data_IF_207803718779
#
_entry.id   IF_207803718779
#
_cell.length_a   1.000
_cell.length_b   1.000
_cell.length_c   1.000
_cell.angle_alpha   90.00
_cell.angle_beta   90.00
_cell.angle_gamma   90.00
#
_symmetry.space_group_name_H-M   'P 1'
#
loop_
_entity.id
_entity.type
_entity.pdbx_description
1 polymer ?
#
# COMPACT_ATOMS: atom_id res chain seq x y z
N UNK A 1 -46.89 -32.83 28.62
CA UNK A 1 -46.53 -32.98 26.96
C UNK A 1 -47.59 -31.77 26.37
N UNK A 2 -46.57 -30.52 25.75
CA UNK A 2 -47.05 -29.63 25.30
C UNK A 2 -46.71 -29.64 23.77
N UNK A 3 -47.47 -29.59 22.62
CA UNK A 3 -47.54 -29.48 21.64
C UNK A 3 -46.14 -28.04 20.93
N UNK A 4 -45.31 -28.37 20.18
CA UNK A 4 -44.72 -27.70 19.26
C UNK A 4 -45.85 -27.07 18.26
N UNK A 5 -45.55 -25.94 18.04
CA UNK A 5 -45.87 -25.18 17.42
C UNK A 5 -44.92 -24.94 15.96
N UNK A 6 -44.96 -25.77 14.57
CA UNK A 6 -44.53 -25.21 13.60
C UNK A 6 -44.97 -23.75 12.86
N UNK A 7 -44.44 -22.72 12.92
CA UNK A 7 -44.34 -21.19 12.24
C UNK A 7 -43.84 -21.95 10.54
N UNK A 8 -44.51 -22.11 9.49
CA UNK A 8 -44.18 -22.00 8.13
C UNK A 8 -43.76 -20.32 7.98
N UNK A 9 -42.45 -19.84 7.45
CA UNK A 9 -42.30 -18.70 6.61
C UNK A 9 -42.01 -19.08 5.20
N UNK A 10 -43.12 -18.22 4.74
CA UNK A 10 -42.96 -18.50 2.27
C UNK A 10 -41.56 -17.52 2.55
N UNK A 11 -40.56 -18.26 2.31
CA UNK A 11 -39.71 -17.67 1.65
C UNK A 11 -40.03 -17.35 -0.18
N UNK A 12 -40.35 -16.18 -0.26
CA UNK A 12 -40.46 -15.52 -1.87
C UNK A 12 -38.88 -15.43 -2.34
N UNK A 13 -38.87 -16.43 -3.18
CA UNK A 13 -37.83 -16.01 -4.20
C UNK A 13 -37.41 -14.64 -4.39
N UNK A 14 -36.80 -13.86 -4.28
CA UNK A 14 -35.73 -13.33 -4.79
C UNK A 14 -34.60 -13.04 -5.67
N UNK A 15 -34.54 -13.45 -6.65
CA UNK A 15 -32.87 -13.61 -7.34
C UNK A 15 -32.45 -12.76 -7.06
N UNK A 16 -30.87 -13.08 -7.07
CA UNK A 16 -29.55 -12.22 -6.77
C UNK A 16 -30.33 -11.02 -7.82
N UNK A 17 -30.17 -9.54 -7.44
CA UNK A 17 -30.45 -8.41 -8.05
C UNK A 17 -29.04 -8.25 -8.51
N UNK A 18 -28.98 -7.86 -9.98
CA UNK A 18 -27.24 -7.81 -10.98
C UNK A 18 -26.87 -6.68 -10.34
N UNK A 19 -25.77 -6.60 -9.45
CA UNK A 19 -24.93 -5.70 -8.93
C UNK A 19 -24.46 -4.80 -10.06
N UNK A 20 -25.29 -3.63 -10.26
CA UNK A 20 -24.82 -3.10 -11.31
C UNK A 20 -23.70 -2.26 -10.79
N UNK A 21 -22.58 -2.09 -11.21
CA UNK A 21 -21.31 -1.17 -11.08
C UNK A 21 -21.28 0.30 -11.89
N UNK A 22 -22.17 0.62 -10.57
CA UNK A 22 -22.48 2.39 -10.74
C UNK A 22 -21.30 3.11 -10.85
N UNK A 23 -20.66 3.43 -12.06
CA UNK A 23 -19.97 4.43 -12.55
C UNK A 23 -18.80 5.04 -11.64
N UNK A 24 -18.09 6.03 -12.39
CA UNK A 24 -17.48 6.91 -11.21
C UNK A 24 -17.84 7.69 -10.40
N UNK A 25 -17.48 8.44 -9.16
CA UNK A 25 -18.54 9.43 -8.76
C UNK A 25 -19.40 10.52 -9.39
N UNK A 26 -20.45 10.84 -9.57
CA UNK A 26 -21.33 11.14 -9.94
C UNK A 26 -20.71 12.32 -11.00
N UNK A 27 -20.55 12.52 -11.96
CA UNK A 27 -19.95 13.64 -13.27
C UNK A 27 -19.94 14.15 -12.75
N UNK A 28 -18.85 14.82 -12.23
CA UNK A 28 -18.70 16.61 -11.84
C UNK A 28 -18.62 16.64 -13.67
N UNK A 29 -19.23 17.51 -14.43
CA UNK A 29 -19.09 17.70 -15.87
C UNK A 29 -17.87 18.36 -15.79
N UNK A 30 -17.78 19.24 -14.92
CA UNK A 30 -15.98 20.19 -14.54
C UNK A 30 -15.12 19.82 -13.69
N UNK A 31 -15.45 18.22 -13.35
CA UNK A 31 -13.92 17.80 -13.18
C UNK A 31 -12.67 17.89 -14.35
N UNK A 32 -11.42 17.89 -13.58
CA UNK A 32 -9.98 18.25 -14.27
C UNK A 32 -10.39 17.27 -15.38
N UNK A 33 -9.86 17.22 -16.54
CA UNK A 33 -9.82 16.11 -17.31
C UNK A 33 -8.19 15.96 -17.67
N UNK A 34 -7.64 14.99 -17.85
CA UNK A 34 -6.34 14.23 -18.20
C UNK A 34 -6.20 15.33 -19.46
N UNK A 35 -5.49 15.28 -20.18
CA UNK A 35 -4.93 15.80 -21.61
C UNK A 35 -4.03 14.38 -22.21
N UNK A 36 -4.41 13.86 -23.02
CA UNK A 36 -3.99 12.91 -23.98
C UNK A 36 -3.03 13.18 -25.29
N UNK A 37 -1.95 12.92 -25.13
CA UNK A 37 -0.49 13.03 -25.80
C UNK A 37 -0.13 12.00 -26.74
N UNK A 38 -0.68 11.90 -28.15
CA UNK A 38 0.27 10.85 -29.01
C UNK A 38 1.45 10.72 -29.12
N UNK A 39 2.52 9.82 -28.75
CA UNK A 39 3.88 9.83 -28.84
C UNK A 39 4.14 9.36 -30.21
N UNK A 40 5.23 9.37 -31.01
CA UNK A 40 5.71 9.00 -32.15
C UNK A 40 6.20 7.70 -32.14
N UNK A 41 6.01 6.86 -31.05
CA UNK A 41 6.09 5.23 -30.87
C UNK A 41 4.51 4.88 -30.62
N UNK A 42 3.87 5.29 -30.98
CA UNK A 42 2.32 5.13 -30.55
C UNK A 42 1.87 4.76 -29.24
N UNK A 43 2.55 5.31 -28.06
CA UNK A 43 2.23 5.35 -26.48
C UNK A 43 1.43 6.95 -26.65
N UNK A 44 0.47 6.75 -25.79
CA UNK A 44 -0.54 8.14 -25.69
C UNK A 44 0.15 8.75 -24.12
N UNK A 45 0.46 9.50 -23.99
CA UNK A 45 0.62 10.38 -22.56
C UNK A 45 -0.39 10.61 -22.05
N UNK A 46 -0.77 10.53 -20.94
CA UNK A 46 -1.73 11.16 -20.25
C UNK A 46 -1.12 12.17 -18.79
N UNK A 47 -1.37 13.76 -19.27
CA UNK A 47 -0.83 14.65 -18.80
C UNK A 47 -2.01 15.30 -17.74
N UNK A 48 -1.51 16.19 -16.80
CA UNK A 48 -2.77 16.82 -16.04
C UNK A 48 -3.76 16.19 -15.04
N UNK A 49 -3.10 14.70 -15.13
CA UNK A 49 -4.63 14.53 -14.34
C UNK A 49 -5.10 14.08 -13.03
N UNK A 50 -6.07 14.50 -12.72
CA UNK A 50 -6.24 14.54 -11.32
C UNK A 50 -6.11 13.91 -10.92
N UNK A 51 -5.35 13.69 -9.49
CA UNK A 51 -4.82 12.82 -8.63
C UNK A 51 -6.44 12.19 -7.88
N UNK A 52 -7.10 11.30 -8.33
CA UNK A 52 -8.14 11.04 -7.73
C UNK A 52 -7.78 9.31 -7.17
N UNK A 53 -8.45 9.22 -6.37
CA UNK A 53 -8.34 8.33 -5.23
C UNK A 53 -9.31 7.24 -6.09
N UNK A 54 -8.51 6.31 -6.10
CA UNK A 54 -9.25 4.86 -6.44
C UNK A 54 -10.22 4.22 -5.22
N UNK A 55 -11.70 4.51 -5.91
CA UNK A 55 -12.32 4.22 -4.63
C UNK A 55 -13.32 2.88 -5.26
N UNK A 56 -13.21 1.81 -4.01
CA UNK A 56 -13.56 0.67 -4.11
C UNK A 56 -14.82 1.07 -3.24
N UNK A 57 -15.85 0.65 -4.45
CA UNK A 57 -17.57 -0.31 -4.18
C UNK A 57 -17.43 -1.09 -4.13
N UNK A 58 -17.83 -2.45 -3.17
CA UNK A 58 -17.96 -3.52 -3.05
C UNK A 58 -19.31 -3.92 -2.31
N UNK A 59 -20.06 -5.14 -3.06
CA UNK A 59 -21.04 -5.81 -2.63
C UNK A 59 -20.80 -6.49 -1.05
N UNK A 60 -22.05 -6.25 -0.61
CA UNK A 60 -22.22 -6.99 0.59
C UNK A 60 -22.34 -8.81 1.27
N UNK A 61 -22.26 -9.70 0.19
CA UNK A 61 -22.91 -10.83 0.50
C UNK A 61 -21.78 -11.66 -0.73
N UNK A 62 -21.05 -13.11 -0.04
CA UNK A 62 -20.35 -13.72 -0.57
C UNK A 62 -20.87 -14.30 -1.46
N UNK A 63 -20.49 -14.43 -2.55
CA UNK A 63 -21.02 -15.85 -3.38
C UNK A 63 -20.18 -17.30 -3.36
N UNK A 64 -21.37 -18.32 -3.05
CA UNK A 64 -21.02 -19.48 -2.78
C UNK A 64 -20.82 -19.94 -4.99
N UNK A 65 -19.17 -20.75 -4.85
CA UNK A 65 -18.78 -21.20 -6.00
C UNK A 65 -17.60 -22.39 -5.70
N UNK A 66 -17.17 -22.78 -7.19
CA UNK A 66 -15.96 -23.36 -7.18
C UNK A 66 -14.85 -22.74 -6.74
N UNK A 67 -13.81 -23.22 -6.29
CA UNK A 67 -12.58 -22.25 -5.63
C UNK A 67 -12.48 -20.96 -6.91
N UNK A 68 -12.34 -21.49 -7.85
CA UNK A 68 -12.11 -20.17 -8.86
C UNK A 68 -13.27 -19.09 -9.41
N UNK A 69 -14.66 -19.56 -8.79
CA UNK A 69 -15.61 -18.78 -8.84
C UNK A 69 -15.45 -17.91 -7.88
N UNK A 70 -15.72 -18.49 -6.39
CA UNK A 70 -14.84 -17.87 -5.35
C UNK A 70 -14.11 -17.07 -5.13
N UNK A 71 -12.83 -16.91 -6.10
CA UNK A 71 -11.95 -16.09 -5.99
C UNK A 71 -12.26 -15.11 -7.41
N UNK A 72 -12.62 -15.07 -8.30
CA UNK A 72 -13.24 -14.05 -8.79
C UNK A 72 -14.50 -13.30 -8.12
N UNK A 73 -15.39 -14.35 -7.54
CA UNK A 73 -16.52 -13.20 -6.59
C UNK A 73 -15.87 -12.40 -5.99
N UNK A 74 -14.79 -13.11 -5.00
CA UNK A 74 -14.31 -12.44 -3.91
C UNK A 74 -13.15 -11.22 -4.84
N UNK A 75 -12.13 -11.41 -5.72
CA UNK A 75 -11.74 -10.30 -6.64
C UNK A 75 -12.79 -8.74 -6.87
N UNK A 76 -13.83 -9.26 -7.78
CA UNK A 76 -14.77 -8.50 -7.93
C UNK A 76 -15.87 -7.64 -6.88
N UNK A 77 -15.89 -8.67 -5.37
CA UNK A 77 -16.31 -8.06 -4.09
C UNK A 77 -15.52 -7.10 -3.63
N UNK A 78 -14.15 -7.62 -3.82
CA UNK A 78 -12.70 -6.09 -3.47
C UNK A 78 -12.74 -5.25 -4.80
N UNK A 79 -13.28 -5.51 -5.48
CA UNK A 79 -13.60 -4.59 -6.69
C UNK A 79 -11.94 -4.22 -7.43
N UNK A 80 -11.13 -5.74 -7.15
CA UNK A 80 -10.08 -6.14 -7.89
C UNK A 80 -10.60 -7.07 -8.74
N UNK A 81 -11.24 -7.59 -9.20
CA UNK A 81 -12.34 -7.77 -10.59
C UNK A 81 -11.66 -7.01 -11.96
N UNK A 82 -11.70 -7.40 -12.81
CA UNK A 82 -11.03 -7.08 -14.10
C UNK A 82 -12.68 -6.53 -14.61
N UNK A 83 -12.92 -5.38 -14.89
CA UNK A 83 -14.12 -5.13 -15.48
C UNK A 83 -14.22 -5.74 -16.63
N UNK A 84 -15.96 -5.45 -17.36
CA UNK A 84 -16.30 -5.70 -18.25
C UNK A 84 -15.07 -4.85 -19.36
N UNK A 85 -15.03 -5.13 -20.83
CA UNK A 85 -14.29 -4.32 -21.47
C UNK A 85 -13.07 -3.77 -20.80
N UNK A 86 -12.05 -4.07 -19.98
CA UNK A 86 -11.20 -4.09 -19.52
C UNK A 86 -9.89 -4.92 -21.25
N UNK A 87 -8.92 -3.87 -21.20
CA UNK A 87 -7.91 -4.66 -21.84
C UNK A 87 -6.44 -4.61 -21.23
N UNK A 88 -5.76 -5.71 -21.94
CA UNK A 88 -4.40 -6.14 -21.48
C UNK A 88 -3.73 -5.06 -22.40
N UNK A 89 -2.86 -4.05 -21.89
CA UNK A 89 -1.83 -3.40 -22.52
C UNK A 89 -0.31 -3.42 -21.98
N UNK A 90 0.00 -2.66 -22.64
CA UNK A 90 2.02 -2.04 -22.33
C UNK A 90 1.31 -1.22 -21.63
N UNK A 91 1.73 -0.45 -20.56
CA UNK A 91 1.65 0.78 -19.83
C UNK A 91 2.58 1.26 -18.77
N UNK A 92 2.64 2.74 -18.55
CA UNK A 92 3.99 2.76 -17.83
C UNK A 92 2.90 3.60 -16.75
N UNK A 93 3.20 3.27 -15.48
CA UNK A 93 2.11 3.07 -14.29
C UNK A 93 3.10 4.45 -13.73
N UNK A 94 2.89 4.89 -12.45
CA UNK A 94 3.38 5.74 -11.16
C UNK A 94 3.32 4.39 -9.89
N UNK A 95 4.11 4.35 -9.78
CA UNK A 95 4.21 3.88 -8.08
C UNK A 95 4.98 4.61 -7.56
N UNK A 96 4.47 4.78 -6.29
CA UNK A 96 4.94 5.21 -5.24
C UNK A 96 5.58 4.61 -4.26
N UNK A 97 6.75 5.36 -3.97
CA UNK A 97 7.74 4.32 -2.66
C UNK A 97 7.47 5.27 -1.36
N UNK A 98 7.89 4.86 -0.64
CA UNK A 98 7.74 4.81 0.88
C UNK A 98 8.57 6.34 0.83
N UNK A 99 9.33 6.51 0.45
CA UNK A 99 10.27 7.63 0.27
C UNK A 99 9.78 9.11 -0.49
N UNK A 100 8.37 8.93 -0.80
CA UNK A 100 7.72 9.64 -1.54
C UNK A 100 8.43 10.40 -2.61
N UNK A 101 9.04 8.92 -3.24
CA UNK A 101 9.57 9.44 -4.96
C UNK A 101 8.74 8.57 -5.68
N UNK A 102 7.80 9.24 -6.53
CA UNK A 102 7.24 8.37 -7.50
C UNK A 102 7.82 8.32 -8.88
N UNK A 103 8.43 6.68 -9.16
CA UNK A 103 8.56 6.32 -10.47
C UNK A 103 8.10 5.76 -11.24
N UNK A 104 8.16 6.11 -12.37
CA UNK A 104 7.09 5.84 -14.11
C UNK A 104 8.09 4.17 -13.90
N UNK A 105 6.86 3.18 -14.25
CA UNK A 105 7.28 1.55 -14.57
C UNK A 105 6.58 1.64 -15.73
N UNK A 106 7.44 0.55 -16.84
CA UNK A 106 6.69 -0.08 -17.46
C UNK A 106 6.64 -0.85 -17.43
N UNK A 107 5.55 -1.12 -17.50
CA UNK A 107 5.17 -3.04 -17.40
C UNK A 107 3.83 -3.55 -18.16
N UNK A 108 3.23 -4.43 -18.12
CA UNK A 108 2.25 -4.90 -19.07
C UNK A 108 0.78 -4.95 -17.40
N UNK A 109 -0.26 -4.67 -18.00
CA UNK A 109 -1.47 -4.35 -16.53
C UNK A 109 -2.32 -4.32 -17.98
N UNK A 110 -3.67 -5.09 -16.88
CA UNK A 110 -5.06 -4.61 -17.36
C UNK A 110 -5.74 -3.61 -17.15
N UNK A 111 -5.47 -2.39 -18.01
CA UNK A 111 -6.30 -1.37 -18.04
C UNK A 111 -7.85 -1.54 -17.93
N UNK A 112 -8.13 -0.29 -16.53
CA UNK A 112 -9.76 -0.44 -16.97
C UNK A 112 -10.20 0.03 -17.78
N UNK A 113 -11.77 -0.35 -18.32
CA UNK A 113 -12.68 0.40 -19.09
C UNK A 113 -12.40 2.57 -19.18
N UNK A 114 -12.56 3.26 -19.56
CA UNK A 114 -12.27 4.53 -19.42
C UNK A 114 -12.79 5.49 -20.72
N UNK A 115 -13.45 6.65 -20.02
CA UNK A 115 -13.81 7.51 -21.25
C UNK A 115 -12.16 8.26 -21.58
N UNK A 116 -11.85 8.61 -22.89
CA UNK A 116 -11.38 9.78 -22.95
C UNK A 116 -11.36 11.01 -22.39
N UNK A 117 -9.96 11.47 -21.62
CA UNK A 117 -10.25 12.25 -20.94
C UNK A 117 -10.33 11.85 -19.32
N UNK A 118 -10.57 11.05 -18.99
CA UNK A 118 -10.84 10.28 -17.53
C UNK A 118 -9.24 10.44 -16.82
N UNK A 119 -8.62 9.81 -15.45
CA UNK A 119 -7.68 9.03 -15.36
C UNK A 119 -7.74 7.80 -15.61
N UNK A 120 -6.76 7.04 -16.15
CA UNK A 120 -6.91 5.83 -16.11
C UNK A 120 -5.77 4.86 -15.09
N UNK A 121 -6.25 3.43 -14.94
CA UNK A 121 -5.80 2.69 -14.01
C UNK A 121 -5.54 1.62 -14.21
N UNK A 122 -4.89 0.54 -13.87
CA UNK A 122 -4.49 -0.55 -14.17
C UNK A 122 -4.02 -1.28 -13.09
N UNK A 123 -4.23 -2.54 -13.08
CA UNK A 123 -3.76 -3.78 -12.58
C UNK A 123 -2.61 -4.56 -13.04
N UNK A 124 -1.73 -4.19 -12.20
CA UNK A 124 -0.39 -4.86 -12.97
C UNK A 124 -0.06 -6.21 -11.92
N UNK A 125 1.24 -7.00 -12.04
CA UNK A 125 2.18 -8.06 -11.61
C UNK A 125 1.39 -8.16 -9.95
N UNK A 126 0.99 -6.28 -9.29
CA UNK A 126 0.92 -6.66 -7.63
C UNK A 126 -0.89 -6.81 -7.65
N UNK A 127 -1.66 -6.78 -8.85
CA UNK A 127 -3.44 -7.26 -9.11
C UNK A 127 -3.71 -5.33 -7.74
N UNK A 128 -2.87 -4.71 -7.31
CA UNK A 128 -3.24 -3.34 -6.77
C UNK A 128 -3.55 -2.40 -8.31
N UNK A 129 -4.46 -1.94 -7.99
CA UNK A 129 -4.85 -0.82 -9.24
C UNK A 129 -3.76 0.31 -9.15
N UNK A 130 -3.16 0.88 -10.01
CA UNK A 130 -1.94 1.79 -10.19
C UNK A 130 -2.64 2.83 -11.69
N UNK A 131 -2.07 4.27 -10.98
CA UNK A 131 -2.43 5.55 -12.17
C UNK A 131 -1.28 5.52 -13.34
N UNK A 132 -2.25 5.18 -13.97
CA UNK A 132 -1.41 4.91 -15.42
C UNK A 132 -0.77 6.68 -15.85
N UNK A 133 0.41 6.66 -16.13
CA UNK A 133 1.07 7.78 -16.92
C UNK A 133 1.15 7.85 -18.49
N UNK A 134 1.20 6.42 -19.13
CA UNK A 134 1.23 6.76 -20.46
C UNK A 134 0.55 4.76 -20.72
N UNK A 135 -0.19 4.82 -21.92
CA UNK A 135 -0.78 4.01 -22.21
C UNK A 135 -0.04 3.40 -23.58
N UNK A 136 0.25 1.93 -23.62
CA UNK A 136 1.08 1.70 -24.67
C UNK A 136 0.34 0.92 -25.47
N UNK A 137 0.54 -0.22 -26.80
CA UNK A 137 -0.55 -1.02 -27.68
C UNK A 137 -0.73 -1.92 -26.57
N UNK A 138 -2.24 -2.27 -27.11
CA UNK A 138 -3.11 -3.75 -26.89
C UNK A 138 -2.36 -4.94 -27.22
N UNK A 139 -2.36 -5.62 -26.14
CA UNK A 139 -1.66 -6.96 -26.41
C UNK A 139 -2.79 -8.33 -26.33
N UNK A 140 -2.57 -9.35 -26.85
CA UNK A 140 -3.58 -10.27 -27.17
C UNK A 140 -3.75 -10.85 -25.67
N UNK A 141 -4.44 -11.11 -24.43
CA UNK A 141 -4.54 -11.87 -23.74
C UNK A 141 -3.86 -13.26 -23.85
N UNK A 142 -4.56 -13.79 -24.60
CA UNK A 142 -4.29 -15.41 -25.19
C UNK A 142 -2.77 -15.68 -25.68
N UNK A 143 -2.28 -14.83 -26.41
CA UNK A 143 -0.75 -15.12 -26.92
C UNK A 143 0.47 -14.98 -25.99
N UNK A 144 0.02 -13.71 -25.00
CA UNK A 144 0.73 -13.08 -23.79
C UNK A 144 0.82 -14.21 -22.40
N UNK A 145 -0.43 -15.25 -22.22
CA UNK A 145 -0.65 -16.06 -21.38
C UNK A 145 0.05 -16.88 -22.05
N UNK A 146 0.19 -17.73 -23.34
CA UNK A 146 0.76 -18.52 -23.46
C UNK A 146 2.23 -18.76 -23.42
N UNK A 147 2.95 -17.55 -23.63
CA UNK A 147 3.83 -17.01 -23.78
C UNK A 147 4.28 -16.92 -21.99
N UNK A 148 3.67 -16.76 -21.23
CA UNK A 148 3.89 -16.71 -19.72
C UNK A 148 4.00 -17.68 -19.20
N UNK A 149 3.26 -18.67 -20.01
CA UNK A 149 3.25 -20.07 -19.72
C UNK A 149 4.57 -20.93 -19.74
N UNK A 150 4.67 -21.02 -20.67
CA UNK A 150 6.39 -21.34 -21.66
C UNK A 150 7.36 -21.10 -21.17
N UNK A 151 7.50 -19.72 -20.48
CA UNK A 151 8.60 -19.35 -20.02
C UNK A 151 8.43 -19.76 -18.25
N UNK A 152 7.83 -19.59 -17.47
CA UNK A 152 7.35 -20.48 -16.32
C UNK A 152 7.90 -22.12 -16.44
N UNK A 153 7.44 -22.84 -17.72
CA UNK A 153 7.89 -24.00 -18.08
C UNK A 153 9.70 -24.27 -17.97
N UNK A 154 10.23 -22.79 -18.38
CA UNK A 154 11.46 -23.29 -19.02
C UNK A 154 11.93 -23.07 -17.31
N UNK A 155 11.79 -21.77 -16.78
CA UNK A 155 11.97 -21.78 -15.41
C UNK A 155 12.07 -22.81 -14.60
N UNK A 156 11.28 -23.47 -14.38
CA UNK A 156 10.84 -25.08 -13.71
C UNK A 156 11.98 -25.67 -14.07
N UNK A 157 12.07 -25.93 -15.03
CA UNK A 157 13.00 -27.02 -15.62
C UNK A 157 14.48 -26.67 -15.19
N UNK A 158 14.96 -25.14 -15.53
CA UNK A 158 16.03 -24.22 -14.62
C UNK A 158 16.66 -24.87 -13.35
N UNK A 159 15.40 -24.63 -13.03
CA UNK A 159 15.40 -24.97 -11.54
C UNK A 159 15.35 -26.59 -10.73
N UNK A 160 15.07 -27.41 -11.90
CA UNK A 160 14.99 -28.86 -11.38
C UNK A 160 16.58 -29.18 -11.58
N UNK A 161 16.93 -28.38 -12.99
CA UNK A 161 18.66 -28.83 -12.81
C UNK A 161 19.57 -28.51 -12.04
N UNK A 162 19.13 -27.17 -11.69
CA UNK A 162 20.16 -26.49 -10.16
C UNK A 162 19.97 -27.63 -9.16
N UNK A 163 18.67 -28.34 -8.78
CA UNK A 163 18.51 -28.94 -7.11
C UNK A 163 18.97 -30.18 -7.73
N UNK A 164 18.87 -30.76 -9.20
CA UNK A 164 19.17 -32.15 -9.01
C UNK A 164 20.87 -31.93 -9.16
N UNK A 165 21.85 -31.01 -9.68
CA UNK A 165 23.21 -30.66 -9.29
C UNK A 165 23.82 -31.00 -7.60
N UNK A 166 23.10 -29.94 -7.18
CA UNK A 166 23.14 -29.53 -5.47
C UNK A 166 22.84 -31.02 -5.11
N UNK A 167 21.86 -31.92 -5.50
CA UNK A 167 21.92 -33.02 -4.62
C UNK A 167 22.88 -34.08 -5.06
N UNK A 168 23.73 -34.27 -6.34
CA UNK A 168 24.95 -34.58 -6.31
C UNK A 168 25.80 -34.06 -5.84
N UNK A 169 26.53 -32.91 -5.63
CA UNK A 169 27.18 -32.02 -5.01
C UNK A 169 27.44 -32.54 -3.68
N UNK A 170 26.13 -32.50 -3.16
CA UNK A 170 25.93 -32.92 -1.60
C UNK A 170 26.38 -34.87 -1.27
N UNK A 171 26.18 -35.30 -2.31
CA UNK A 171 26.39 -36.54 -2.05
C UNK A 171 28.15 -36.74 -2.42
N UNK A 172 28.66 -36.01 -2.83
CA UNK A 172 30.24 -36.01 -3.38
C UNK A 172 31.07 -35.72 -2.37
N UNK A 173 30.46 -35.64 -0.99
CA UNK A 173 31.98 -35.38 0.48
C UNK A 173 32.47 -34.08 0.20
N UNK A 174 32.94 -33.67 -0.59
CA UNK A 174 33.39 -32.53 -0.96
C UNK A 174 32.66 -31.19 -1.45
N UNK A 175 33.57 -29.73 -0.50
CA UNK A 175 33.17 -28.64 -0.82
C UNK A 175 33.24 -28.28 -1.52
N UNK A 176 32.19 -28.96 -2.83
CA UNK A 176 33.00 -27.95 -4.42
C UNK A 176 32.58 -26.64 -4.38
N UNK A 177 33.47 -25.72 -4.66
CA UNK A 177 32.77 -24.65 -5.20
C UNK A 177 31.83 -24.20 -6.53
N UNK A 178 30.94 -23.61 -6.38
CA UNK A 178 30.04 -23.31 -7.21
C UNK A 178 30.50 -23.05 -8.59
N UNK A 179 29.56 -24.02 -9.06
CA UNK A 179 30.54 -24.15 -10.25
C UNK A 179 30.09 -23.06 -11.11
N UNK A 180 31.23 -22.47 -12.50
CA UNK A 180 30.69 -21.52 -13.15
C UNK A 180 29.33 -22.08 -14.27
N UNK A 181 29.00 -22.99 -14.30
CA UNK A 181 27.68 -23.74 -15.10
C UNK A 181 26.25 -23.72 -14.14
N UNK A 182 26.49 -23.45 -12.58
CA UNK A 182 25.31 -23.01 -11.94
C UNK A 182 25.68 -21.75 -11.69
N UNK A 183 26.36 -20.97 -11.68
CA UNK A 183 26.00 -19.90 -11.35
C UNK A 183 25.45 -18.94 -13.14
N UNK A 184 25.86 -19.74 -13.98
CA UNK A 184 24.88 -19.30 -15.15
C UNK A 184 23.28 -20.39 -14.81
N UNK A 185 23.15 -21.13 -15.01
CA UNK A 185 21.84 -21.60 -14.77
C UNK A 185 20.78 -20.64 -13.55
N UNK A 186 21.70 -20.46 -12.43
CA UNK A 186 21.02 -19.48 -11.49
C UNK A 186 20.55 -18.20 -11.98
N UNK A 187 21.31 -17.42 -12.63
CA UNK A 187 21.07 -15.88 -13.42
C UNK A 187 20.46 -16.47 -14.48
N UNK A 188 20.06 -17.40 -15.28
CA UNK A 188 19.36 -17.90 -16.21
C UNK A 188 18.11 -18.13 -15.45
N UNK A 189 17.44 -18.54 -14.40
CA UNK A 189 16.48 -19.10 -13.62
C UNK A 189 15.88 -17.41 -13.19
N UNK A 190 16.62 -16.79 -12.69
CA UNK A 190 16.58 -15.48 -11.90
C UNK A 190 15.65 -14.52 -13.38
N UNK A 191 16.72 -14.31 -14.91
CA UNK A 191 16.29 -13.91 -16.09
C UNK A 191 15.10 -14.13 -16.08
N UNK A 192 14.12 -15.59 -16.55
CA UNK A 192 13.40 -16.34 -17.13
C UNK A 192 12.26 -15.71 -15.60
N UNK A 193 12.34 -15.92 -14.53
CA UNK A 193 11.52 -15.50 -13.70
C UNK A 193 11.27 -13.92 -13.23
N UNK A 194 12.08 -12.93 -13.71
CA UNK A 194 11.83 -12.06 -14.12
C UNK A 194 11.09 -11.65 -15.24
N UNK A 195 11.45 -12.52 -16.55
CA UNK A 195 10.53 -12.18 -17.85
C UNK A 195 8.75 -13.16 -17.08
N UNK A 196 8.42 -13.90 -16.24
CA UNK A 196 7.56 -14.57 -15.73
C UNK A 196 6.71 -13.56 -15.53
N UNK A 197 7.15 -12.58 -14.37
CA UNK A 197 6.74 -11.69 -13.76
C UNK A 197 6.23 -10.53 -14.57
N UNK A 198 7.10 -9.93 -15.72
CA UNK A 198 6.98 -9.09 -16.47
C UNK A 198 5.50 -9.83 -17.66
N UNK A 199 5.68 -10.64 -17.85
CA UNK A 199 4.60 -11.42 -18.61
C UNK A 199 3.19 -11.28 -17.80
N UNK A 200 2.63 -11.46 -16.61
CA UNK A 200 2.05 -11.75 -15.67
C UNK A 200 0.90 -12.46 -15.77
N UNK A 201 1.03 -13.21 -16.55
CA UNK A 201 0.01 -14.77 -17.10
C UNK A 201 -0.95 -14.77 -16.33
N UNK A 202 -1.31 -14.25 -14.33
CA UNK A 202 -2.23 -14.65 -13.86
C UNK A 202 -2.48 -13.32 -13.70
N UNK A 203 -2.46 -12.26 -14.62
CA UNK A 203 -3.70 -10.58 -14.16
C UNK A 203 -4.68 -11.02 -15.40
N UNK A 204 -3.71 -11.44 -16.33
CA UNK A 204 -4.41 -11.37 -17.76
C UNK A 204 -5.60 -12.72 -17.50
N UNK A 205 -5.88 -13.98 -16.64
CA UNK A 205 -6.56 -14.95 -16.46
C UNK A 205 -8.12 -14.51 -16.69
N UNK A 206 -8.77 -13.43 -16.17
CA UNK A 206 -10.16 -12.98 -16.37
C UNK A 206 -10.39 -12.52 -16.97
N UNK A 207 -8.99 -11.28 -17.88
CA UNK A 207 -9.69 -11.43 -19.56
C UNK A 207 -9.76 -12.49 -20.93
N UNK A 208 -8.72 -13.68 -20.10
CA UNK A 208 -8.85 -14.93 -20.91
C UNK A 208 -10.27 -15.73 -20.99
N UNK A 209 -11.14 -15.05 -19.72
CA UNK A 209 -12.32 -15.82 -19.65
C UNK A 209 -13.40 -14.72 -20.84
N UNK A 210 -13.05 -13.87 -20.91
CA UNK A 210 -13.86 -12.18 -21.69
C UNK A 210 -13.62 -13.32 -22.96
N UNK A 211 -12.38 -13.31 -23.13
CA UNK A 211 -12.69 -13.76 -25.02
C UNK A 211 -12.47 -15.26 -25.06
N UNK A 212 -13.49 -16.13 -24.39
CA UNK A 212 -13.60 -17.29 -24.52
C UNK A 212 -12.46 -18.36 -24.19
N UNK A 213 -11.52 -18.10 -23.81
CA UNK A 213 -10.31 -19.06 -23.75
C UNK A 213 -10.54 -19.82 -22.03
N UNK A 214 -11.64 -20.27 -22.01
CA UNK A 214 -11.07 -21.14 -20.63
C UNK A 214 -10.61 -22.13 -19.96
N UNK A 215 -10.09 -22.88 -21.43
CA UNK A 215 -8.77 -23.70 -21.22
C UNK A 215 -7.11 -23.72 -20.54
N UNK A 216 -7.12 -22.09 -21.27
CA UNK A 216 -6.18 -21.26 -20.79
C UNK A 216 -6.01 -20.59 -19.66
N UNK A 217 -7.02 -20.19 -19.19
CA UNK A 217 -7.40 -19.46 -17.79
C UNK A 217 -7.30 -20.48 -16.89
N UNK A 218 -7.53 -21.47 -17.16
CA UNK A 218 -7.59 -22.98 -16.10
C UNK A 218 -6.38 -22.93 -15.99
N UNK A 219 -5.57 -23.54 -17.00
CA UNK A 219 -4.49 -23.69 -16.74
C UNK A 219 -3.41 -22.46 -16.06
N UNK A 220 -3.83 -21.42 -15.90
CA UNK A 220 -2.78 -20.12 -15.46
C UNK A 220 -3.43 -20.55 -13.60
N UNK A 221 -4.77 -20.65 -13.70
CA UNK A 221 -5.42 -20.40 -11.98
C UNK A 221 -5.10 -21.72 -11.39
N UNK A 222 -4.72 -23.26 -11.80
CA UNK A 222 -5.03 -24.32 -11.28
C UNK A 222 -3.27 -24.35 -10.44
N UNK A 223 -2.29 -23.41 -10.70
CA UNK A 223 -1.56 -23.70 -10.17
C UNK A 223 -1.37 -22.29 -9.43
N UNK A 224 -1.71 -21.62 -9.51
CA UNK A 224 -1.95 -19.80 -9.14
C UNK A 224 -2.57 -20.13 -7.66
N UNK A 225 -3.74 -20.76 -7.35
CA UNK A 225 -4.63 -20.57 -6.15
C UNK A 225 -3.69 -20.72 -4.55
N UNK A 226 -2.76 -21.46 -4.92
CA UNK A 226 -1.92 -21.22 -3.60
C UNK A 226 -1.03 -20.70 -3.69
N UNK A 227 -0.71 -19.43 -5.18
CA UNK A 227 0.16 -18.28 -5.17
C UNK A 227 -0.98 -17.15 -4.94
N UNK A 228 -1.71 -17.18 -5.19
CA UNK A 228 -2.79 -16.16 -5.43
C UNK A 228 -3.22 -15.85 -3.59
N UNK A 229 -2.87 -16.78 -2.66
CA UNK A 229 -3.57 -16.16 -1.27
C UNK A 229 -1.85 -15.52 -1.34
N UNK A 230 -0.88 -16.22 -1.28
CA UNK A 230 0.54 -15.29 -1.34
C UNK A 230 0.49 -13.55 -1.74
N UNK A 231 -0.02 -13.86 -2.83
CA UNK A 231 -0.27 -12.28 -3.33
C UNK A 231 -1.52 -11.44 -3.04
N UNK A 232 -2.56 -11.92 -2.48
CA UNK A 232 -3.48 -11.17 -1.91
C UNK A 232 -3.28 -10.67 -0.64
N UNK A 233 -1.86 -11.46 0.19
CA UNK A 233 -1.27 -11.32 1.45
C UNK A 233 -0.13 -9.74 0.76
N UNK A 234 0.54 -9.71 -0.31
CA UNK A 234 1.08 -8.70 -0.78
C UNK A 234 0.15 -7.33 -0.71
N UNK A 235 -1.31 -8.15 -2.01
CA UNK A 235 -1.92 -6.51 -2.39
C UNK A 235 -2.07 -5.97 -0.95
N UNK A 236 -2.39 -6.62 -0.08
CA UNK A 236 -2.32 -5.49 1.25
C UNK A 236 -1.56 -4.86 1.74
N UNK A 237 -0.01 -5.50 1.51
CA UNK A 237 1.11 -4.79 1.71
C UNK A 237 0.93 -3.63 1.19
N UNK A 238 1.00 -3.91 -0.30
CA UNK A 238 1.26 -2.86 -0.92
C UNK A 238 0.44 -1.73 -1.33
N UNK A 239 -0.94 -2.02 -0.97
CA UNK A 239 -2.13 -0.93 -0.83
C UNK A 239 -2.02 0.13 0.26
N UNK A 240 -1.56 -0.74 1.65
CA UNK A 240 -1.17 -0.14 3.33
C UNK A 240 0.07 0.90 2.82
N UNK A 241 1.03 0.02 2.04
CA UNK A 241 2.45 1.30 1.75
C UNK A 241 2.28 2.33 1.01
N UNK A 242 0.95 2.27 -0.31
CA UNK A 242 0.78 3.70 -1.28
C UNK A 242 -0.42 4.27 -0.22
N UNK A 243 -1.09 3.68 0.89
CA UNK A 243 -1.90 4.32 1.52
C UNK A 243 -1.18 5.56 2.83
N UNK A 244 -0.56 4.42 3.17
CA UNK A 244 0.70 5.90 3.85
C UNK A 244 1.71 6.95 3.06
N UNK A 245 2.06 6.39 2.04
CA UNK A 245 2.78 7.63 0.70
C UNK A 245 1.67 8.85 0.78
N UNK A 246 0.42 8.60 0.69
CA UNK A 246 -0.94 9.48 0.02
C UNK A 246 -1.23 10.14 1.40
N UNK A 247 -0.79 9.57 2.13
CA UNK A 247 -1.12 10.14 4.26
C UNK A 247 0.57 11.03 4.30
N UNK A 248 1.44 10.45 3.98
CA UNK A 248 2.76 11.10 3.88
C UNK A 248 2.29 12.43 3.04
N UNK A 249 1.69 12.39 1.97
CA UNK A 249 1.35 13.25 1.34
C UNK A 249 0.45 14.87 1.16
N UNK A 250 -0.12 15.03 2.42
CA UNK A 250 -1.45 15.48 2.77
C UNK A 250 -2.92 14.82 2.42
N UNK A 251 -2.56 13.90 1.27
CA UNK A 251 -3.47 13.35 0.89
C UNK A 251 -4.66 12.41 1.49
N UNK A 252 -5.25 13.21 2.67
CA UNK A 252 -6.13 11.88 4.18
C UNK A 252 -7.22 11.02 3.21
N UNK A 253 -8.09 11.70 2.05
CA UNK A 253 -8.80 11.34 1.37
C UNK A 253 -8.45 9.93 0.86
N UNK A 254 -7.62 10.09 -0.33
CA UNK A 254 -7.22 8.91 -0.95
C UNK A 254 -6.23 7.81 0.02
N UNK A 255 -5.71 8.21 1.07
CA UNK A 255 -5.04 7.37 2.10
C UNK A 255 -6.10 6.48 2.80
N UNK A 256 -7.02 7.54 3.15
CA UNK A 256 -8.44 6.47 4.12
C UNK A 256 -9.15 5.47 2.97
N UNK A 257 -8.98 5.73 1.72
CA UNK A 257 -9.89 4.98 0.78
C UNK A 257 -8.99 3.68 0.63
N UNK A 258 -7.46 3.80 0.35
CA UNK A 258 -6.76 2.52 0.49
C UNK A 258 -6.26 2.01 1.94
N UNK A 259 -6.54 2.53 2.79
CA UNK A 259 -6.86 2.16 4.01
C UNK A 259 -7.60 1.16 4.18
N UNK A 260 -8.88 1.97 4.31
CA UNK A 260 -10.08 1.16 4.28
C UNK A 260 -10.05 -0.20 2.97
N UNK A 261 -9.38 -0.35 1.83
CA UNK A 261 -9.34 -1.03 1.19
C UNK A 261 -8.61 -2.97 1.54
N UNK A 262 -7.27 -2.13 1.99
CA UNK A 262 -6.06 -2.84 2.90
C UNK A 262 -6.96 -3.63 4.30
N UNK A 263 -7.82 -2.93 4.78
CA UNK A 263 -8.44 -3.40 6.24
C UNK A 263 -9.76 -5.12 5.57
N UNK A 264 -10.32 -4.11 4.27
CA UNK A 264 -10.79 -5.38 4.14
C UNK A 264 -10.25 -6.44 3.75
N UNK A 265 -9.24 -6.47 3.05
CA UNK A 265 -8.24 -7.38 2.61
C UNK A 265 -8.11 -8.37 3.64
N UNK A 266 -7.28 -7.43 4.26
CA UNK A 266 -6.49 -8.25 5.92
C UNK A 266 -7.61 -9.19 6.64
N UNK A 267 -8.75 -8.39 6.54
CA UNK A 267 -9.62 -9.37 7.44
C UNK A 267 -10.28 -10.99 6.70
N UNK A 268 -9.91 -10.70 5.00
CA UNK A 268 -10.73 -11.82 5.00
C UNK A 268 -9.50 -13.20 4.37
N UNK A 269 -8.34 -12.45 4.16
CA UNK A 269 -6.91 -13.48 4.31
C UNK A 269 -6.73 -14.25 5.63
N UNK A 270 -7.05 -13.20 6.64
CA UNK A 270 -7.04 -13.51 8.03
C UNK A 270 -8.39 -14.47 8.56
N UNK A 271 -8.57 -16.20 7.83
CA UNK A 271 -9.36 -16.92 8.13
C UNK A 271 -9.68 -16.97 9.62
N UNK A 272 -8.45 -16.65 10.64
CA UNK A 272 -8.22 -16.52 11.94
C UNK A 272 -8.18 -15.05 12.34
N UNK A 273 -8.73 -15.45 13.17
CA UNK A 273 -8.33 -13.87 14.31
C UNK A 273 -6.75 -13.51 14.25
N UNK A 274 -6.57 -12.39 13.61
CA UNK A 274 -5.44 -12.10 13.97
C UNK A 274 -4.79 -12.27 14.54
N UNK A 275 -3.98 -13.54 14.56
CA UNK A 275 -3.05 -13.77 16.15
C UNK A 275 -3.00 -12.17 17.19
N UNK A 276 -3.85 -12.29 18.34
CA UNK A 276 -3.34 -10.91 18.62
C UNK A 276 -1.64 -10.59 18.98
N UNK A 277 -1.20 -9.92 18.30
CA UNK A 277 0.78 -9.44 18.58
C UNK A 277 1.00 -9.31 17.09
N UNK A 278 0.27 -9.60 15.66
CA UNK A 278 1.07 -9.29 15.22
C UNK A 278 1.03 -7.49 14.63
N UNK A 279 1.96 -6.96 14.50
CA UNK A 279 2.21 -5.24 14.30
C UNK A 279 0.97 -5.18 13.26
N UNK A 280 1.02 -5.86 12.24
CA UNK A 280 0.43 -4.77 10.83
C UNK A 280 -1.03 -4.56 10.72
N UNK A 281 -1.81 -5.90 11.66
CA UNK A 281 -3.38 -5.20 11.85
C UNK A 281 -3.26 -4.29 13.25
N UNK A 282 -2.65 -4.53 13.94
CA UNK A 282 -2.93 -3.31 14.76
C UNK A 282 -2.47 -2.00 14.21
N UNK A 283 -1.54 -1.81 13.28
CA UNK A 283 -1.41 -0.72 12.68
C UNK A 283 -2.75 0.26 11.69
N UNK A 284 -3.16 -1.10 11.03
CA UNK A 284 -4.38 -1.12 10.38
C UNK A 284 -5.95 0.08 10.63
N UNK A 285 -6.08 -0.29 11.88
CA UNK A 285 -7.21 0.14 12.48
C UNK A 285 -6.46 1.52 12.87
N UNK A 286 -5.72 1.57 13.29
CA UNK A 286 -5.12 3.03 14.69
C UNK A 286 -5.01 4.26 13.15
N UNK A 287 -4.83 3.55 12.33
CA UNK A 287 -4.41 4.35 10.89
C UNK A 287 -5.70 5.18 10.19
N UNK A 288 -6.69 3.96 10.17
CA UNK A 288 -8.35 4.34 10.16
C UNK A 288 -8.73 5.41 10.81
N UNK A 289 -8.83 4.74 12.01
CA UNK A 289 -8.84 5.68 13.34
C UNK A 289 -8.45 7.52 12.97
N UNK A 290 -7.20 7.60 12.85
CA UNK A 290 -6.17 8.90 12.74
C UNK A 290 -7.04 9.28 11.59
N UNK A 291 -6.78 9.07 10.57
CA UNK A 291 -7.58 9.08 8.99
C UNK A 291 -9.24 9.83 9.28
N UNK A 292 -9.84 9.40 9.77
CA UNK A 292 -11.28 9.73 10.12
C UNK A 292 -11.42 11.10 11.00
N UNK A 293 -9.91 10.90 12.31
CA UNK A 293 -9.93 11.84 13.10
C UNK A 293 -9.58 13.04 11.81
N UNK A 294 -8.51 13.35 11.49
CA UNK A 294 -8.57 14.20 10.46
C UNK A 294 -9.61 14.78 9.58
N UNK A 295 -10.05 13.35 8.86
CA UNK A 295 -11.59 14.38 8.13
C UNK A 295 -12.36 14.94 9.20
N UNK A 296 -12.50 14.75 10.21
CA UNK A 296 -13.48 15.45 10.64
C UNK A 296 -12.81 16.88 11.49
N UNK A 297 -11.33 16.86 11.93
CA UNK A 297 -10.97 17.73 12.43
C UNK A 297 -11.06 19.34 11.81
N UNK A 298 -10.50 18.82 9.65
CA UNK A 298 -9.94 19.41 8.54
C UNK A 298 -8.65 19.83 8.91
N UNK A 299 -8.42 20.46 7.62
CA UNK A 299 -6.91 20.61 7.55
C UNK A 299 -6.63 21.80 8.90
N UNK A 300 -5.53 21.50 9.25
CA UNK A 300 -4.33 21.90 10.33
C UNK A 300 -3.35 23.22 9.71
N UNK A 301 -3.93 24.42 9.15
CA UNK A 301 -2.91 25.02 8.59
C UNK A 301 -1.42 25.00 9.67
N UNK A 302 -0.11 25.28 8.71
CA UNK A 302 0.85 25.90 9.10
C UNK A 302 1.17 27.10 9.39
N UNK A 303 1.26 27.45 10.43
CA UNK A 303 1.88 28.87 10.87
C UNK A 303 2.66 29.52 9.96
N UNK A 304 2.77 30.76 9.29
CA UNK A 304 3.67 31.34 9.20
C UNK A 304 4.56 31.78 9.85
N UNK A 305 5.84 30.80 9.99
CA UNK A 305 6.69 31.44 11.18
C UNK A 305 7.76 32.49 10.44
N UNK A 306 8.73 33.43 11.33
CA UNK A 306 9.85 34.03 10.44
C UNK A 306 10.79 33.32 10.01
N UNK A 307 11.00 33.46 8.94
CA UNK A 307 12.09 32.17 8.66
C UNK A 307 13.70 32.60 9.39
N UNK A 308 13.97 33.94 9.76
CA UNK A 308 14.77 34.15 10.90
C UNK A 308 14.71 34.60 12.24
N UNK A 309 15.49 34.68 13.00
CA UNK A 309 15.42 35.18 14.32
C UNK A 309 14.41 34.28 15.18
N UNK A 310 14.12 35.19 15.90
CA UNK A 310 13.40 34.42 17.55
C UNK A 310 12.37 34.63 17.08
N UNK A 311 11.44 33.46 17.19
CA UNK A 311 9.70 32.93 16.61
C UNK A 311 9.00 33.41 18.10
N UNK A 312 8.04 34.28 17.96
CA UNK A 312 7.13 35.20 19.18
C UNK A 312 6.68 33.55 20.08
N UNK A 313 6.59 33.80 21.09
CA UNK A 313 5.74 32.96 22.08
C UNK A 313 4.03 32.68 21.46
N UNK A 314 3.82 33.42 20.96
CA UNK A 314 1.96 33.36 20.21
C UNK A 314 2.24 32.08 19.36
N UNK A 315 3.26 31.97 18.81
CA UNK A 315 3.58 30.71 18.05
C UNK A 315 2.86 29.66 18.44
N UNK A 316 3.51 29.38 19.81
CA UNK A 316 3.71 28.07 20.59
C UNK A 316 2.23 27.21 20.20
N UNK A 317 1.05 27.80 20.72
CA UNK A 317 0.14 27.38 20.53
C UNK A 317 -0.63 26.78 18.74
N UNK A 318 -0.25 27.45 17.90
CA UNK A 318 -0.29 26.96 16.70
C UNK A 318 0.68 25.98 16.05
N UNK A 319 1.90 26.02 16.79
CA UNK A 319 3.04 24.86 15.96
C UNK A 319 2.30 23.91 16.95
N UNK A 320 2.47 23.42 18.01
CA UNK A 320 1.84 22.42 18.45
C UNK A 320 0.53 21.87 17.87
N UNK A 321 -0.42 22.65 17.62
CA UNK A 321 -1.15 22.57 16.76
C UNK A 321 -0.71 21.83 15.24
N UNK A 322 0.34 22.42 14.37
CA UNK A 322 0.97 21.83 13.37
C UNK A 322 1.42 21.02 13.35
N UNK A 323 1.75 20.41 14.09
CA UNK A 323 2.71 19.19 14.70
C UNK A 323 2.12 17.62 14.29
N UNK A 324 1.35 17.88 13.84
CA UNK A 324 0.21 16.43 13.17
C UNK A 324 0.81 16.68 11.28
N UNK A 325 1.52 17.61 11.21
CA UNK A 325 1.70 17.69 10.23
C UNK A 325 3.58 17.83 9.37
N UNK A 326 3.63 17.50 10.85
CA UNK A 326 5.56 17.19 10.77
C UNK A 326 5.86 16.09 9.38
N UNK A 327 6.55 16.00 8.51
CA UNK A 327 6.88 15.31 7.54
C UNK A 327 8.15 14.79 7.26
N UNK A 328 8.91 14.94 8.33
CA UNK A 328 10.17 14.49 7.96
C UNK A 328 10.48 12.98 8.00
N UNK A 329 11.27 12.95 6.18
CA UNK A 329 11.45 11.59 6.43
C UNK A 329 12.80 10.70 6.62
N UNK A 330 12.80 9.52 6.68
CA UNK A 330 14.05 9.19 7.31
C UNK A 330 15.16 8.63 6.59
N UNK A 331 16.03 8.46 6.77
CA UNK A 331 17.44 9.06 6.22
C UNK A 331 18.46 7.77 5.60
N UNK A 332 17.83 6.34 4.65
CA UNK A 332 18.13 5.21 4.21
C UNK A 332 17.61 4.30 5.25
N UNK A 333 18.54 3.12 5.02
CA UNK A 333 18.13 1.85 5.33
C UNK A 333 19.26 1.03 5.82
N UNK A 334 19.54 0.68 7.53
CA UNK A 334 18.38 1.42 8.43
C UNK A 334 19.01 2.95 8.36
N UNK A 335 18.07 3.81 8.94
CA UNK A 335 18.53 4.89 9.37
C UNK A 335 17.49 5.77 10.08
N UNK A 336 17.82 6.84 10.58
CA UNK A 336 16.86 7.96 11.62
C UNK A 336 15.81 9.21 10.65
N UNK A 337 14.95 9.21 11.44
CA UNK A 337 14.47 10.45 10.79
C UNK A 337 14.56 11.68 11.58
N UNK A 338 14.71 12.55 11.11
CA UNK A 338 15.65 13.61 11.78
C UNK A 338 14.49 15.07 11.92
N UNK A 339 13.61 14.85 12.74
CA UNK A 339 12.06 15.80 13.35
C UNK A 339 12.66 16.71 13.39
N UNK A 340 13.65 17.00 13.69
CA UNK A 340 14.22 18.64 14.49
C UNK A 340 14.67 19.73 13.10
N UNK A 341 14.96 18.41 11.78
CA UNK A 341 14.27 19.33 10.77
C UNK A 341 13.23 19.89 9.80
N UNK A 342 12.07 19.51 10.54
CA UNK A 342 10.67 20.02 10.14
C UNK A 342 11.06 20.94 10.81
N UNK A 343 10.66 21.91 9.78
CA UNK A 343 10.05 23.45 10.04
C UNK A 343 9.61 24.19 11.29
N UNK A 344 8.21 23.22 11.31
CA UNK A 344 7.40 23.33 12.58
C UNK A 344 7.78 22.69 14.04
N UNK A 345 8.86 21.55 14.19
CA UNK A 345 9.74 21.03 14.94
C UNK A 345 11.35 22.35 15.47
N UNK A 346 11.65 22.74 14.06
CA UNK A 346 12.88 24.05 14.66
C UNK A 346 12.33 25.22 14.78
N UNK A 347 10.98 25.95 14.34
CA UNK A 347 10.47 27.10 15.13
C UNK A 347 10.16 26.64 16.21
N UNK A 348 9.57 25.50 17.10
CA UNK A 348 9.43 25.31 18.38
C UNK A 348 11.14 25.67 18.95
N UNK A 349 11.54 24.93 18.60
CA UNK A 349 12.85 24.96 19.27
C UNK A 349 13.53 26.83 19.20
N UNK A 350 13.01 27.27 18.03
CA UNK A 350 13.96 28.58 18.76
C UNK A 350 12.46 29.04 19.13
N UNK A 351 11.76 29.23 19.46
CA UNK A 351 10.57 30.03 20.59
C UNK A 351 11.31 29.96 21.96
N UNK A 352 12.12 28.28 22.34
CA UNK A 352 13.09 28.38 23.63
C UNK A 352 12.08 27.77 24.40
N UNK A 353 12.62 28.12 26.07
CA UNK A 353 12.18 28.14 27.10
C UNK A 353 10.43 28.25 27.32
N UNK A 354 9.70 29.11 26.45
CA UNK A 354 8.88 29.02 26.40
C UNK A 354 7.27 28.50 26.25
N UNK A 355 8.36 27.69 25.44
CA UNK A 355 7.23 26.06 24.55
C UNK A 355 7.15 25.41 25.51
N UNK A 356 8.01 25.13 26.30
CA UNK A 356 8.60 23.93 27.36
C UNK A 356 6.98 23.39 27.93
N UNK A 357 6.08 24.52 28.75
CA UNK A 357 5.05 23.59 29.28
C UNK A 357 4.13 23.04 28.23
N UNK A 358 3.75 23.46 27.03
CA UNK A 358 2.81 23.64 26.06
C UNK A 358 3.28 22.03 25.48
N UNK A 359 4.80 21.86 25.61
CA UNK A 359 5.55 20.68 24.80
C UNK A 359 5.32 19.28 25.86
N UNK A 360 5.68 19.27 26.91
CA UNK A 360 5.19 18.51 28.39
C UNK A 360 4.09 18.13 28.21
N UNK A 361 2.73 18.97 28.28
CA UNK A 361 1.72 18.74 27.61
C UNK A 361 0.92 17.63 26.87
N UNK A 362 1.64 18.13 25.45
CA UNK A 362 1.85 17.96 24.37
C UNK A 362 2.30 16.09 24.57
N UNK A 363 3.73 16.05 25.08
CA UNK A 363 4.02 14.60 25.26
C UNK A 363 3.35 13.62 25.90
N UNK A 364 2.80 14.03 26.77
CA UNK A 364 2.05 12.63 27.81
C UNK A 364 0.78 13.23 27.23
N UNK A 365 -0.38 13.89 26.81
CA UNK A 365 -1.34 13.27 26.10
C UNK A 365 -2.04 13.54 24.70
N UNK A 366 -0.78 14.12 23.96
CA UNK A 366 -1.28 14.06 22.46
C UNK A 366 -1.19 12.39 21.56
N UNK A 367 -1.95 12.11 20.96
CA UNK A 367 -2.07 10.73 20.37
C UNK A 367 -2.21 10.75 19.11
N UNK A 368 -2.26 12.23 18.86
CA UNK A 368 -2.72 12.45 17.36
C UNK A 368 -1.03 11.91 16.52
N UNK A 369 -0.98 11.29 15.69
CA UNK A 369 0.14 11.11 14.06
C UNK A 369 0.30 12.56 13.83
N UNK A 370 1.82 12.13 13.62
CA UNK A 370 2.77 13.07 12.42
C UNK A 370 2.65 12.38 11.19
N UNK A 371 2.98 13.01 10.18
CA UNK A 371 3.12 12.44 8.78
C UNK A 371 4.45 11.56 8.36
N UNK A 372 5.41 11.61 9.50
CA UNK A 372 6.38 11.30 9.68
C UNK A 372 6.45 9.57 9.74
N UNK A 373 7.06 8.65 8.82
CA UNK A 373 7.09 7.50 8.81
C UNK A 373 8.01 6.53 9.10
N UNK A 374 8.57 5.49 9.83
CA UNK A 374 9.83 5.04 10.35
C UNK A 374 9.51 3.89 9.43
N UNK A 375 10.91 3.12 9.49
CA UNK A 375 10.42 1.60 8.97
C UNK A 375 12.19 1.29 9.06
N UNK A 376 12.22 0.30 9.07
CA UNK A 376 13.41 -1.25 8.75
C UNK A 376 14.34 -1.04 7.28
N UNK A 377 13.24 -2.01 6.88
CA UNK A 377 12.78 -2.16 5.32
C UNK A 377 12.00 -1.88 4.40
N UNK A 378 12.02 -0.59 3.47
CA UNK A 378 11.19 -0.45 2.61
C UNK A 378 10.12 -1.58 1.85
N UNK A 379 10.85 -2.79 2.01
CA UNK A 379 10.66 -4.16 1.24
C UNK A 379 9.68 -4.91 2.42
N UNK A 380 9.85 -4.30 4.08
CA UNK A 380 8.85 -4.78 4.90
C UNK A 380 7.52 -3.77 5.70
N UNK A 381 6.69 -3.82 4.64
CA UNK A 381 5.31 -3.00 5.29
C UNK A 381 5.20 -3.52 6.35
N UNK A 382 5.63 -4.30 7.11
CA UNK A 382 5.35 -4.80 8.41
C UNK A 382 6.12 -4.20 9.48
N UNK A 383 7.30 -3.49 9.05
CA UNK A 383 8.22 -2.16 9.96
C UNK A 383 7.33 -0.98 9.33
N UNK A 384 6.77 -0.47 9.33
CA UNK A 384 6.31 0.76 8.88
C UNK A 384 5.32 1.14 10.31
N UNK A 385 6.05 2.40 10.86
CA UNK A 385 5.37 2.97 11.89
C UNK A 385 5.19 4.38 11.83
N UNK A 386 4.14 4.64 11.69
CA UNK A 386 4.08 6.48 11.94
C UNK A 386 3.55 6.97 12.96
N UNK A 387 4.85 7.99 13.31
CA UNK A 387 5.05 8.67 14.39
C UNK A 387 4.57 9.55 15.04
N UNK A 388 3.70 9.35 16.15
CA UNK A 388 3.39 10.20 17.36
C UNK A 388 3.39 11.86 16.86
N UNK A 389 2.98 12.99 17.44
CA UNK A 389 2.98 14.11 17.78
C UNK A 389 4.26 14.14 18.68
N UNK A 390 4.13 13.07 19.95
CA UNK A 390 4.67 12.94 21.02
C UNK A 390 5.82 12.97 20.58
N UNK A 391 6.35 12.21 19.66
CA UNK A 391 7.84 11.74 19.11
C UNK A 391 8.37 13.76 18.67
N UNK A 392 7.64 14.30 18.16
CA UNK A 392 8.22 15.42 18.04
C UNK A 392 8.39 16.53 18.81
N UNK A 393 7.42 16.69 19.73
CA UNK A 393 7.55 17.70 21.16
C UNK A 393 8.86 17.11 22.22
N UNK A 394 8.83 15.51 21.74
CA UNK A 394 10.29 15.36 22.46
C UNK A 394 11.52 15.33 22.33
N UNK A 395 11.82 15.73 20.37
CA UNK A 395 12.71 16.23 19.55
C UNK A 395 12.69 17.85 20.05
N UNK A 396 11.84 18.43 19.96
CA UNK A 396 11.80 19.72 20.56
C UNK A 396 12.21 20.19 22.05
N UNK A 397 11.77 19.45 23.03
CA UNK A 397 12.29 19.22 24.26
C UNK A 397 13.59 19.45 24.35
N UNK A 398 14.32 18.29 23.88
CA UNK A 398 15.63 17.81 23.96
C UNK A 398 16.41 18.85 23.03
N UNK A 399 16.25 19.74 22.38
CA UNK A 399 16.90 20.46 22.05
C UNK A 399 16.77 21.47 22.30
N UNK A 400 15.58 22.02 22.73
CA UNK A 400 15.82 23.66 23.71
C UNK A 400 16.36 23.33 24.95
N UNK A 401 16.16 22.10 25.59
CA UNK A 401 16.97 21.92 27.27
C UNK A 401 18.52 21.47 26.60
N UNK A 402 18.94 21.06 25.41
CA UNK A 402 20.45 20.46 25.68
C UNK A 402 20.71 19.02 26.42
N UNK A 403 19.45 18.61 26.50
CA UNK A 403 19.28 17.14 26.91
C UNK A 403 18.87 15.95 26.17
N UNK A 404 19.36 14.87 26.78
CA UNK A 404 18.24 13.62 26.09
C UNK A 404 18.27 12.81 27.36
N UNK A 405 16.84 13.16 26.75
CA UNK A 405 16.35 12.03 28.77
C UNK A 405 15.02 10.52 27.71
N UNK A 406 15.52 10.09 27.05
CA UNK A 406 15.07 8.77 25.99
C UNK A 406 16.34 7.97 26.02
N UNK A 407 16.83 6.92 26.07
CA UNK A 407 18.17 5.84 26.07
C UNK A 407 16.50 4.87 24.86
N UNK A 408 17.55 5.29 23.20
CA UNK A 408 17.17 4.33 22.37
C UNK A 408 17.50 2.55 22.60
N UNK A 409 17.27 1.56 23.37
CA UNK A 409 17.20 0.28 23.22
C UNK A 409 17.27 -0.19 22.22
N UNK A 410 16.76 0.08 21.28
CA UNK A 410 16.74 -0.46 19.58
C UNK A 410 16.39 0.33 18.44
N UNK A 411 16.63 0.47 17.32
CA UNK A 411 16.13 1.06 16.19
C UNK A 411 14.70 1.59 16.07
N UNK A 412 13.96 0.38 17.02
CA UNK A 412 12.32 0.84 16.89
C UNK A 412 11.40 0.98 18.28
N UNK A 413 12.60 1.53 19.03
CA UNK A 413 12.23 1.81 20.35
C UNK A 413 11.54 3.26 19.73
N UNK A 414 10.24 3.59 20.69
CA UNK A 414 9.53 4.73 20.07
C UNK A 414 8.77 5.03 21.48
N UNK A 415 8.29 6.07 21.79
CA UNK A 415 7.43 6.96 22.65
C UNK A 415 5.58 6.43 22.82
N UNK A 416 5.60 5.32 22.26
CA UNK A 416 4.21 5.39 21.82
C UNK A 416 3.43 4.49 23.07
N UNK A 417 4.65 4.03 24.17
CA UNK A 417 3.60 4.03 25.45
C UNK A 417 3.75 5.18 26.61
N UNK A 418 2.07 5.60 26.78
CA UNK A 418 2.06 6.50 27.72
C UNK A 418 2.85 7.16 29.00
N UNK A 419 3.28 5.24 29.79
CA UNK A 419 3.71 5.60 30.92
C UNK A 419 5.40 6.01 30.74
N UNK A 420 6.10 5.74 29.59
CA UNK A 420 7.32 6.05 29.38
C UNK A 420 7.01 7.77 28.94
N UNK A 421 6.36 8.06 27.91
CA UNK A 421 6.11 9.75 28.05
C UNK A 421 6.10 10.32 29.70
N UNK A 422 4.77 10.06 30.60
CA UNK A 422 5.56 10.03 31.68
C UNK A 422 5.89 10.12 32.86
N UNK A 423 7.07 9.41 32.06
CA UNK A 423 8.22 9.26 33.11
C UNK A 423 9.46 10.39 32.53
N UNK A 424 9.52 10.49 31.21
CA UNK A 424 10.46 11.45 30.33
C UNK A 424 10.11 12.64 31.04
N UNK A 425 8.48 13.09 31.15
CA UNK A 425 8.07 14.66 30.89
C UNK A 425 8.27 14.47 32.61
N UNK A 426 8.51 13.26 33.23
CA UNK A 426 8.78 13.55 34.97
C UNK A 426 10.28 14.11 34.88
N UNK A 427 11.17 14.01 34.32
CA UNK A 427 12.32 13.58 33.85
C UNK A 427 12.81 15.27 33.65
N UNK A 428 12.06 15.54 32.65
CA UNK A 428 12.33 16.92 32.36
C UNK A 428 11.48 17.92 33.31
N UNK A 429 10.80 17.61 34.36
CA UNK A 429 10.31 18.67 35.47
C UNK A 429 11.21 18.95 36.61
N UNK A 430 12.46 17.47 36.78
CA UNK A 430 13.13 17.36 38.12
C UNK A 430 14.19 18.21 37.59
#
# INVERSE_FOLDING_TARGET
>A
MRPLVVALVVAACSGPRPVVITTPPPSVEDAPRCTEREESDGWVRLEDCPRVAWTLALPSERPAGSARDEARALLRDYGLGVPPGATLRDVEIVRYDVWGASETQRTRAVVFPRRAGEPAFALSDSWVPWPVHALGPVVDPAVECERGLDMRARAMDLRERLARRRRVAEDAEHDTPESEADRQDFEAEQAAWADVRRTCPWVAWPLLEDVGRHDLAERTTTDATSDALVRVGLSESLVFGRALTHYMQGLDVIARAEVDVAWRLSRELTTNEPAEGEPHSTNLSAFRVELERRAQAGPVPDPEVPEDGPVPESFVAPLVASLENVDARQQGQPGGIALSRDLRVDALIRVGEPAVPALLECLERDERWTRAVHFWRDFAPSSYTVLGVHEACYVALANILGEDFFDFGSTGGNLTNAQSRRVVAGNVRA
#
